data_IF_397615066975
#
_entry.id   IF_397615066975
#
_cell.length_a   1.000
_cell.length_b   1.000
_cell.length_c   1.000
_cell.angle_alpha   90.00
_cell.angle_beta   90.00
_cell.angle_gamma   90.00
#
_symmetry.space_group_name_H-M   'P 1'
#
loop_
_entity.id
_entity.type
_entity.pdbx_description
1 polymer ?
#
# COMPACT_ATOMS: atom_id res chain seq x y z
N UNK A 1 22.98 -13.16 -0.31
CA UNK A 1 21.92 -12.30 -0.89
C UNK A 1 21.85 -10.96 -0.45
N UNK A 2 21.85 -10.33 -1.32
CA UNK A 2 21.69 -8.90 -1.29
C UNK A 2 20.35 -8.18 -0.38
N UNK A 3 20.37 -7.44 0.67
CA UNK A 3 19.23 -7.18 1.57
C UNK A 3 18.35 -6.26 0.41
N UNK A 4 19.25 -5.73 -0.27
CA UNK A 4 18.13 -4.56 -1.02
C UNK A 4 17.59 -5.31 -2.08
N UNK A 5 18.08 -6.23 -2.47
CA UNK A 5 17.39 -6.95 -3.58
C UNK A 5 15.69 -7.13 -3.80
N UNK A 6 15.64 -6.57 -5.15
CA UNK A 6 14.36 -7.04 -5.18
C UNK A 6 13.16 -5.12 -5.47
N UNK A 7 11.92 -5.06 -5.38
CA UNK A 7 10.68 -4.19 -5.39
C UNK A 7 10.47 -4.01 -4.16
N UNK A 8 10.23 -2.79 -3.89
CA UNK A 8 9.71 -2.56 -2.07
C UNK A 8 8.64 -1.42 -2.13
N UNK A 9 7.71 -1.64 -1.80
CA UNK A 9 5.92 -0.93 -1.45
C UNK A 9 6.66 0.01 -0.43
N UNK A 10 5.80 1.38 -0.89
CA UNK A 10 5.95 2.40 0.65
C UNK A 10 4.67 1.69 1.13
N UNK A 11 5.15 2.21 2.53
CA UNK A 11 3.82 1.63 3.65
C UNK A 11 3.48 3.09 4.07
N UNK A 12 2.41 2.97 3.46
CA UNK A 12 1.32 4.40 4.22
C UNK A 12 0.76 4.23 5.71
N UNK A 13 0.78 5.59 6.15
CA UNK A 13 0.35 5.95 7.34
C UNK A 13 -0.95 6.78 7.47
N UNK A 14 -1.48 7.35 8.53
CA UNK A 14 -2.52 8.50 7.95
C UNK A 14 -2.30 9.93 7.51
N UNK A 15 -1.00 10.13 7.58
CA UNK A 15 -0.34 11.26 7.20
C UNK A 15 0.01 11.40 5.48
N UNK A 16 0.28 10.00 5.20
CA UNK A 16 0.59 9.68 3.29
C UNK A 16 -0.70 10.21 2.44
N UNK A 17 -0.95 11.00 1.69
CA UNK A 17 -1.59 11.07 0.80
C UNK A 17 -1.00 11.43 -0.61
N UNK A 18 -0.39 10.50 -1.06
CA UNK A 18 -0.15 10.60 -2.55
C UNK A 18 -0.13 8.74 -3.08
N UNK A 19 0.08 8.88 -3.90
CA UNK A 19 0.05 7.83 -4.74
C UNK A 19 0.66 6.55 -3.88
N UNK A 20 0.49 4.99 -3.88
CA UNK A 20 1.43 4.33 -3.93
C UNK A 20 3.00 3.88 -4.43
N UNK A 21 3.56 4.49 -4.02
CA UNK A 21 5.18 4.76 -4.28
C UNK A 21 5.73 2.78 -4.09
N UNK A 22 7.45 2.98 -4.94
CA UNK A 22 7.79 1.84 -4.89
C UNK A 22 9.27 2.36 -5.32
N UNK A 23 10.38 1.43 -4.35
CA UNK A 23 11.53 1.52 -4.74
C UNK A 23 12.38 -0.15 -5.27
N UNK A 24 13.27 0.15 -5.83
CA UNK A 24 14.58 -0.49 -6.36
C UNK A 24 16.07 0.08 -6.20
N UNK A 25 16.99 -0.91 -5.66
CA UNK A 25 18.12 -0.62 -5.27
C UNK A 25 19.00 -0.93 -6.62
N UNK A 26 19.76 0.07 -7.68
CA UNK A 26 20.54 -0.13 -8.57
C UNK A 26 21.81 0.59 -7.99
N UNK A 27 23.23 -0.03 -8.34
CA UNK A 27 24.37 0.79 -8.51
C UNK A 27 24.47 1.38 -7.27
N UNK A 28 24.35 1.82 -5.82
CA UNK A 28 24.29 2.50 -5.14
C UNK A 28 23.46 4.06 -5.33
N UNK A 29 22.18 3.43 -6.23
CA UNK A 29 21.26 4.39 -6.37
C UNK A 29 19.96 3.39 -5.89
N UNK A 30 18.73 4.21 -5.31
CA UNK A 30 17.45 4.58 -5.00
C UNK A 30 16.51 4.89 -5.67
N UNK A 31 16.01 4.16 -6.76
CA UNK A 31 15.20 4.24 -8.13
C UNK A 31 13.65 4.70 -7.15
N UNK A 32 13.13 5.62 -6.94
CA UNK A 32 11.90 5.53 -6.74
C UNK A 32 10.93 5.63 -8.08
N UNK A 33 9.85 5.13 -8.16
CA UNK A 33 8.87 4.91 -9.01
C UNK A 33 7.39 4.85 -8.85
N UNK A 34 6.25 5.10 -9.57
CA UNK A 34 4.87 4.60 -9.59
C UNK A 34 4.68 3.92 -10.47
N UNK A 35 3.40 2.69 -10.43
CA UNK A 35 3.03 2.16 -11.23
C UNK A 35 1.72 2.95 -11.76
N UNK A 36 1.90 2.71 -13.47
CA UNK A 36 0.80 3.58 -13.61
C UNK A 36 -0.27 2.48 -14.63
N UNK A 37 -1.31 2.78 -14.10
CA UNK A 37 -2.49 1.81 -15.07
C UNK A 37 -2.48 1.66 -16.16
N UNK A 38 -1.98 -0.09 -16.83
CA UNK A 38 -2.23 -0.50 -17.61
C UNK A 38 -2.18 -0.08 -19.45
N UNK A 39 -0.94 0.35 -19.52
CA UNK A 39 -0.95 0.69 -21.38
C UNK A 39 -2.18 -1.04 -22.22
N UNK A 40 -2.14 -0.60 -23.11
CA UNK A 40 -2.74 -1.45 -24.15
C UNK A 40 -2.37 -2.80 -23.91
N UNK A 41 -1.37 -3.00 -23.60
CA UNK A 41 -1.03 -4.56 -23.94
C UNK A 41 -1.05 -4.97 -22.62
N UNK A 42 -1.58 -4.58 -21.43
CA UNK A 42 -1.39 -5.32 -20.00
C UNK A 42 -0.32 -5.38 -19.40
N UNK A 43 0.51 -4.58 -19.49
CA UNK A 43 1.73 -4.54 -18.96
C UNK A 43 1.51 -2.99 -17.75
N UNK A 44 2.05 -3.14 -16.66
CA UNK A 44 2.32 -2.17 -16.02
C UNK A 44 3.25 -1.39 -15.64
N UNK A 45 3.21 0.24 -16.34
CA UNK A 45 4.31 0.71 -16.82
C UNK A 45 4.67 1.63 -15.45
N UNK A 46 6.10 1.50 -14.98
CA UNK A 46 6.55 2.00 -14.19
C UNK A 46 6.72 3.41 -14.99
N UNK A 47 6.40 4.49 -13.85
CA UNK A 47 6.68 6.33 -14.36
C UNK A 47 7.60 6.18 -13.11
N UNK A 48 9.33 6.42 -13.50
CA UNK A 48 10.28 6.80 -12.28
C UNK A 48 9.57 8.13 -11.71
N UNK A 49 10.12 8.58 -10.56
CA UNK A 49 9.71 9.47 -10.10
C UNK A 49 10.91 10.62 -9.87
N UNK A 50 12.30 9.85 -9.37
CA UNK A 50 13.00 10.52 -8.95
C UNK A 50 14.49 9.51 -8.24
N UNK A 51 15.32 9.77 -8.39
CA UNK A 51 16.71 9.03 -8.25
C UNK A 51 17.57 9.62 -6.71
N UNK A 52 17.85 8.79 -5.90
CA UNK A 52 18.54 9.30 -4.59
C UNK A 52 19.85 8.25 -4.73
N UNK A 53 21.09 8.96 -4.34
CA UNK A 53 22.07 7.46 -4.27
C UNK A 53 21.71 7.44 -2.60
N UNK A 54 22.55 5.83 -2.62
CA UNK A 54 22.20 5.15 -2.00
C UNK A 54 23.33 5.70 -0.47
N UNK A 55 24.57 6.04 -0.53
CA UNK A 55 25.76 6.37 0.31
C UNK A 55 25.34 7.32 0.83
N UNK A 56 23.72 8.36 0.41
CA UNK A 56 24.15 9.92 0.82
C UNK A 56 22.44 9.83 1.57
N UNK A 57 22.27 8.63 1.70
CA UNK A 57 20.56 8.56 2.06
C UNK A 57 20.87 7.45 3.20
N UNK A 58 20.32 7.94 4.38
CA UNK A 58 20.24 7.81 6.00
C UNK A 58 18.94 6.66 5.88
N UNK A 59 19.36 5.74 6.36
CA UNK A 59 18.33 4.46 5.80
C UNK A 59 18.76 3.25 7.12
N UNK A 60 18.11 2.45 7.61
CA UNK A 60 17.76 1.17 8.47
C UNK A 60 16.89 0.03 8.05
N UNK A 61 17.40 -0.86 8.59
CA UNK A 61 16.41 -2.54 8.65
C UNK A 61 15.58 -2.68 9.97
N UNK A 62 14.64 -1.97 9.35
CA UNK A 62 13.40 -2.23 11.02
C UNK A 62 13.12 -3.50 10.86
N UNK A 63 13.13 -4.37 10.12
CA UNK A 63 12.93 -5.83 9.91
C UNK A 63 13.64 -6.60 8.51
N UNK A 64 13.76 -8.04 8.67
CA UNK A 64 14.58 -8.77 7.13
C UNK A 64 13.92 -7.97 5.72
N UNK A 65 12.57 -7.48 5.88
CA UNK A 65 11.67 -7.20 4.91
C UNK A 65 11.14 -5.75 4.99
N UNK A 66 11.36 -5.33 5.85
CA UNK A 66 11.45 -3.56 6.05
C UNK A 66 12.01 -2.45 5.81
N UNK A 67 12.71 -1.73 5.02
CA UNK A 67 13.74 -0.63 5.47
C UNK A 67 12.74 0.87 5.64
N UNK A 68 13.53 1.58 6.69
CA UNK A 68 13.18 2.58 6.76
C UNK A 68 14.36 3.77 6.04
N UNK A 69 13.89 4.72 5.30
CA UNK A 69 14.43 5.59 4.80
C UNK A 69 13.92 7.20 5.12
N UNK A 70 15.18 8.15 6.11
CA UNK A 70 15.06 9.04 6.35
C UNK A 70 14.82 10.26 5.35
N UNK A 71 14.97 11.30 5.33
CA UNK A 71 15.11 13.03 4.93
C UNK A 71 14.50 13.87 5.40
N UNK A 72 15.22 15.11 4.74
CA UNK A 72 15.30 16.61 5.38
C UNK A 72 14.00 16.89 5.07
N UNK A 73 13.68 17.33 5.29
CA UNK A 73 11.79 18.29 4.59
C UNK A 73 11.72 19.45 6.00
N UNK A 74 11.00 20.19 5.56
CA UNK A 74 10.12 21.12 6.26
C UNK A 74 8.70 20.69 6.93
N UNK A 75 8.56 20.96 7.92
CA UNK A 75 7.10 20.87 8.40
C UNK A 75 7.03 22.54 8.59
N UNK A 76 5.65 23.29 7.89
CA UNK A 76 5.21 24.18 7.96
C UNK A 76 3.77 23.83 8.93
N UNK A 77 3.72 24.99 9.85
CA UNK A 77 2.38 25.09 10.83
C UNK A 77 2.19 26.87 10.53
N UNK A 78 0.86 26.03 9.59
CA UNK A 78 -0.12 27.53 9.72
C UNK A 78 -1.00 28.29 10.66
N UNK A 79 -0.56 29.70 11.00
CA UNK A 79 -1.08 30.42 12.09
C UNK A 79 -2.00 30.93 11.90
N UNK A 80 -2.01 31.69 10.30
CA UNK A 80 -3.35 32.70 9.87
C UNK A 80 -3.02 32.65 8.82
N UNK A 81 -3.87 32.99 8.04
CA UNK A 81 -3.67 33.39 6.52
C UNK A 81 -2.04 34.39 6.34
N UNK A 82 -1.66 35.05 7.00
CA UNK A 82 -0.44 35.27 6.80
C UNK A 82 0.74 34.87 7.39
N UNK A 83 0.42 34.09 8.75
CA UNK A 83 1.53 33.66 8.95
C UNK A 83 1.89 32.47 9.42
N UNK A 84 2.83 31.70 9.48
CA UNK A 84 3.25 30.35 9.15
C UNK A 84 4.75 30.40 9.89
N UNK A 85 5.09 28.81 10.53
CA UNK A 85 6.33 28.86 10.79
C UNK A 85 7.05 27.42 10.31
N UNK A 86 8.16 27.38 9.69
CA UNK A 86 8.53 26.97 8.93
C UNK A 86 10.08 26.07 9.69
N UNK A 87 9.45 24.68 9.41
CA UNK A 87 11.33 24.23 11.05
C UNK A 87 11.32 22.93 10.29
N UNK A 88 12.99 22.89 10.00
CA UNK A 88 13.72 21.87 9.60
C UNK A 88 12.83 20.21 10.19
N UNK A 89 12.57 19.25 9.77
CA UNK A 89 12.19 18.21 10.15
C UNK A 89 12.60 16.74 9.62
N UNK A 90 13.47 15.80 10.32
CA UNK A 90 13.10 14.53 9.66
C UNK A 90 12.68 13.57 9.15
N UNK A 91 11.92 13.02 7.92
CA UNK A 91 10.61 12.54 8.13
C UNK A 91 11.33 10.93 7.82
N UNK A 92 10.75 9.98 8.60
CA UNK A 92 10.89 8.97 8.43
C UNK A 92 9.61 7.84 7.70
N UNK A 93 10.04 7.31 6.26
CA UNK A 93 9.64 6.48 5.41
C UNK A 93 9.89 5.15 5.50
N UNK A 94 8.59 4.14 5.64
CA UNK A 94 9.16 2.71 5.58
C UNK A 94 8.26 2.24 4.35
N UNK A 95 9.29 0.87 3.79
CA UNK A 95 9.67 0.54 2.67
C UNK A 95 9.26 -0.97 3.18
N UNK A 96 8.58 -1.70 2.82
CA UNK A 96 8.31 -3.39 2.54
C UNK A 96 8.76 -4.15 1.33
N UNK A 97 9.69 -4.97 1.24
CA UNK A 97 9.97 -6.12 0.05
C UNK A 97 8.80 -6.27 -0.09
N UNK A 98 7.94 -6.46 -1.08
CA UNK A 98 7.30 -7.57 -2.02
C UNK A 98 7.80 -9.02 -2.40
N UNK A 99 6.97 -9.60 -2.47
CA UNK A 99 7.89 -11.43 -2.47
C UNK A 99 6.13 -12.13 -3.29
N UNK A 100 6.41 -12.85 -4.28
CA UNK A 100 4.82 -13.43 -5.03
C UNK A 100 4.13 -14.19 -3.71
N UNK A 101 3.16 -14.08 -3.91
CA UNK A 101 2.01 -14.72 -2.38
C UNK A 101 2.13 -16.35 -2.93
N UNK A 102 2.26 -16.96 -1.43
CA UNK A 102 2.35 -18.33 -1.11
C UNK A 102 0.97 -18.68 -1.12
N UNK A 103 0.47 -19.17 -2.40
CA UNK A 103 -1.23 -19.72 -2.56
C UNK A 103 -1.25 -21.10 -3.89
N UNK A 104 -1.92 -21.64 -3.39
CA UNK A 104 -2.51 -22.80 -4.53
C UNK A 104 -4.28 -22.27 -5.43
N UNK A 105 -4.45 -21.29 -4.66
CA UNK A 105 -6.01 -20.45 -5.27
C UNK A 105 -5.47 -19.88 -6.37
N UNK A 106 -6.32 -20.07 -7.28
CA UNK A 106 -6.32 -19.20 -8.32
C UNK A 106 -6.74 -17.60 -7.86
N UNK A 107 -6.54 -16.45 -8.74
CA UNK A 107 -7.37 -15.15 -8.69
C UNK A 107 -8.69 -15.13 -8.45
N UNK A 108 -9.91 -16.27 -9.05
CA UNK A 108 -10.92 -15.80 -9.08
C UNK A 108 -11.58 -16.55 -7.73
N UNK A 109 -10.57 -17.65 -7.11
CA UNK A 109 -10.88 -17.99 -5.77
C UNK A 109 -10.66 -17.39 -4.63
N UNK A 110 -10.04 -16.81 -4.84
CA UNK A 110 -9.13 -15.40 -3.62
C UNK A 110 -10.45 -14.23 -4.09
N UNK A 111 -10.49 -13.84 -5.40
CA UNK A 111 -11.63 -12.79 -5.15
C UNK A 111 -13.11 -12.94 -4.81
N UNK A 112 -13.53 -14.26 -4.07
CA UNK A 112 -14.82 -14.75 -3.96
C UNK A 112 -14.52 -15.10 -2.59
N UNK A 113 -13.04 -14.74 -1.59
CA UNK A 113 -13.59 -14.82 -0.47
C UNK A 113 -13.94 -13.50 0.22
N UNK A 114 -14.30 -13.75 1.38
CA UNK A 114 -14.81 -13.09 2.54
C UNK A 114 -13.78 -13.02 4.08
N UNK A 115 -13.15 -11.78 4.13
CA UNK A 115 -11.87 -11.75 4.83
C UNK A 115 -11.64 -11.38 6.29
N UNK A 116 -12.20 -11.46 7.02
CA UNK A 116 -11.92 -10.64 8.19
C UNK A 116 -10.80 -10.40 9.02
N UNK A 117 -10.45 -9.01 9.50
CA UNK A 117 -9.10 -9.08 10.32
C UNK A 117 -9.19 -8.15 11.46
N UNK A 118 -8.35 -8.12 12.43
CA UNK A 118 -8.67 -7.03 13.35
C UNK A 118 -6.93 -6.17 13.17
N UNK A 119 -6.43 -5.09 12.80
CA UNK A 119 -5.58 -4.38 13.38
C UNK A 119 -5.24 -3.29 14.10
N UNK A 120 -4.88 -3.40 15.61
CA UNK A 120 -4.94 -1.79 16.37
C UNK A 120 -6.20 -1.98 16.78
N UNK A 121 -7.30 -2.87 16.98
CA UNK A 121 -8.59 -2.49 17.31
C UNK A 121 -9.51 -2.15 16.33
N UNK A 122 -8.58 -1.91 15.09
CA UNK A 122 -9.83 -1.36 13.75
C UNK A 122 -9.93 -3.21 12.82
N UNK A 123 -11.25 -3.09 12.72
CA UNK A 123 -11.88 -4.01 11.80
C UNK A 123 -11.81 -4.17 10.47
N UNK A 124 -10.95 -5.27 10.06
CA UNK A 124 -10.93 -5.02 8.43
C UNK A 124 -11.76 -6.05 7.76
N UNK A 125 -12.36 -5.48 6.79
CA UNK A 125 -13.13 -6.65 5.98
C UNK A 125 -12.89 -6.49 4.50
N UNK A 126 -11.95 -7.42 3.92
CA UNK A 126 -11.15 -7.56 2.99
C UNK A 126 -12.28 -8.30 1.71
N UNK A 127 -13.42 -7.94 0.90
CA UNK A 127 -13.73 -8.28 0.22
C UNK A 127 -13.69 -7.18 -1.16
N UNK A 128 -13.83 -8.31 -2.08
CA UNK A 128 -13.09 -7.42 -3.81
C UNK A 128 -14.13 -7.50 -4.37
N UNK A 129 -14.43 -6.42 -5.24
CA UNK A 129 -15.46 -5.66 -6.29
C UNK A 129 -16.41 -5.53 -5.51
N UNK A 130 -16.82 -4.89 -4.47
CA UNK A 130 -18.15 -4.76 -3.65
C UNK A 130 -17.81 -3.17 -3.28
N UNK A 131 -18.76 -2.35 -3.18
CA UNK A 131 -18.60 -1.27 -2.67
C UNK A 131 -19.03 -1.26 -1.22
N UNK A 132 -17.83 -0.50 -0.62
CA UNK A 132 -17.66 -0.80 0.71
C UNK A 132 -18.33 0.72 1.42
N UNK A 133 -18.48 1.78 0.60
CA UNK A 133 -19.44 2.77 1.20
C UNK A 133 -20.71 2.26 1.82
N UNK A 134 -20.96 3.21 3.02
CA UNK A 134 -22.44 2.62 3.69
C UNK A 134 -23.31 3.41 3.17
N UNK A 135 -24.90 3.16 3.17
CA UNK A 135 -25.76 3.39 2.14
C UNK A 135 -26.52 4.62 1.94
N UNK A 136 -25.92 5.55 2.86
CA UNK A 136 -25.89 6.74 2.98
C UNK A 136 -24.85 7.53 1.99
N UNK A 137 -23.64 7.21 2.15
CA UNK A 137 -22.54 7.49 1.17
C UNK A 137 -22.58 6.78 -0.19
N UNK A 138 -23.31 5.71 -0.57
CA UNK A 138 -23.53 4.95 -1.63
C UNK A 138 -24.87 6.26 -2.66
N UNK A 139 -26.12 6.66 -1.52
CA UNK A 139 -26.39 7.92 -2.28
C UNK A 139 -25.88 9.13 -2.56
N UNK A 140 -25.38 9.63 -1.78
CA UNK A 140 -24.17 10.97 -1.58
C UNK A 140 -23.58 10.67 -3.36
N UNK A 141 -22.81 9.14 -3.48
CA UNK A 141 -21.74 8.67 -4.49
C UNK A 141 -22.51 8.84 -5.68
N UNK A 142 -23.74 8.15 -5.98
CA UNK A 142 -25.02 8.04 -7.10
C UNK A 142 -25.19 10.06 -7.52
N UNK A 143 -25.34 10.68 -6.14
CA UNK A 143 -26.01 12.13 -6.65
C UNK A 143 -24.89 12.50 -7.49
N UNK A 144 -23.07 12.93 -6.76
CA UNK A 144 -21.86 13.25 -7.44
C UNK A 144 -21.16 12.31 -8.69
N UNK A 145 -22.20 11.48 -9.19
CA UNK A 145 -21.49 10.13 -10.02
C UNK A 145 -20.28 9.99 -9.70
N UNK A 146 -19.92 9.72 -8.36
CA UNK A 146 -18.57 9.24 -8.06
C UNK A 146 -19.19 7.57 -7.99
N UNK A 147 -17.96 6.72 -8.27
CA UNK A 147 -18.26 5.55 -8.21
C UNK A 147 -17.96 4.80 -6.59
N UNK A 148 -17.48 5.73 -5.62
CA UNK A 148 -17.29 4.81 -4.34
C UNK A 148 -16.28 4.34 -4.00
N UNK A 149 -15.78 3.58 -2.85
CA UNK A 149 -14.92 2.47 -2.46
C UNK A 149 -15.48 1.17 -3.14
N UNK A 150 -13.70 0.45 -3.31
CA UNK A 150 -13.98 -0.59 -3.63
C UNK A 150 -12.73 -1.57 -3.62
N UNK A 151 -12.47 -2.90 -3.26
CA UNK A 151 -11.29 -3.29 -2.76
C UNK A 151 -11.01 -4.02 -4.32
N UNK A 152 -9.63 -3.92 -4.54
CA UNK A 152 -10.23 -4.40 -6.18
C UNK A 152 -8.40 -5.39 -6.46
N UNK A 153 -8.58 -7.02 -6.54
CA UNK A 153 -7.62 -7.98 -6.11
C UNK A 153 -6.28 -7.53 -7.50
N UNK A 154 -5.55 -6.98 -7.15
CA UNK A 154 -4.76 -6.71 -8.06
C UNK A 154 -3.11 -7.54 -7.62
N UNK A 155 -2.41 -7.96 -8.88
CA UNK A 155 -0.84 -8.43 -9.14
C UNK A 155 0.03 -7.61 -9.65
N UNK A 156 1.46 -7.67 -8.79
CA UNK A 156 2.78 -7.20 -9.44
C UNK A 156 3.82 -8.34 -8.83
N UNK A 157 4.50 -8.41 -9.92
CA UNK A 157 5.30 -9.55 -9.77
C UNK A 157 4.79 -10.67 -8.79
N UNK A 158 4.19 -11.35 -9.27
CA UNK A 158 3.66 -12.65 -8.44
C UNK A 158 3.00 -12.29 -7.36
N UNK A 159 3.24 -10.98 -6.80
CA UNK A 159 2.38 -10.31 -4.90
C UNK A 159 0.84 -9.78 -5.46
N UNK A 160 0.10 -10.01 -4.93
CA UNK A 160 -1.59 -10.19 -4.95
C UNK A 160 -1.45 -9.33 -3.24
N UNK A 161 -2.60 -7.73 -3.88
CA UNK A 161 -2.52 -6.74 -2.83
C UNK A 161 -4.43 -6.91 -3.19
N UNK A 162 -4.37 -6.38 -2.27
CA UNK A 162 -5.77 -5.50 -1.91
C UNK A 162 -6.04 -4.03 -1.94
N UNK A 163 -6.00 -4.00 -3.31
CA UNK A 163 -6.15 -2.41 -3.63
C UNK A 163 -7.08 -1.51 -3.15
N UNK A 164 -7.20 -0.80 -2.21
CA UNK A 164 -8.43 0.06 -2.00
C UNK A 164 -8.75 1.15 -3.01
N UNK A 165 -9.62 1.17 -3.88
CA UNK A 165 -9.95 2.51 -4.96
C UNK A 165 -10.65 3.23 -4.55
N UNK A 166 -10.40 4.46 -4.49
CA UNK A 166 -11.65 5.57 -4.20
C UNK A 166 -11.65 6.60 -5.45
N UNK A 167 -12.94 6.56 -5.71
CA UNK A 167 -13.30 6.98 -7.40
C UNK A 167 -12.19 6.70 -8.40
N UNK A 168 -12.34 5.87 -8.48
CA UNK A 168 -11.28 5.02 -9.88
C UNK A 168 -9.75 5.09 -9.10
N UNK A 169 -9.06 5.75 -8.20
CA UNK A 169 -7.87 5.83 -8.16
C UNK A 169 -7.50 5.22 -6.87
N UNK A 170 -6.24 3.98 -7.42
CA UNK A 170 -5.38 2.88 -6.14
C UNK A 170 -5.31 4.47 -4.97
N UNK A 171 -5.45 4.20 -3.85
CA UNK A 171 -4.79 5.09 -2.49
C UNK A 171 -4.33 4.10 -1.97
N UNK A 172 -4.29 3.06 -1.39
CA UNK A 172 -3.97 1.76 -0.35
C UNK A 172 -3.32 0.37 -0.78
N UNK A 173 -2.59 -0.29 -0.77
CA UNK A 173 -1.96 -1.17 -1.22
C UNK A 173 -2.27 -1.95 0.20
N UNK A 174 -2.96 -3.13 -0.05
CA UNK A 174 -2.39 -4.11 1.49
C UNK A 174 -1.96 -5.55 0.69
N UNK A 175 -0.67 -5.86 0.92
CA UNK A 175 0.16 -6.77 0.39
C UNK A 175 -0.84 -8.68 1.17
N UNK A 176 -0.58 -9.22 0.03
CA UNK A 176 -0.89 -10.87 0.15
C UNK A 176 0.02 -11.30 0.36
N UNK A 177 0.67 -11.73 1.77
CA UNK A 177 2.09 -12.55 1.53
C UNK A 177 1.95 -14.09 1.56
N UNK A 178 0.61 -15.26 2.34
CA UNK A 178 0.34 -16.17 2.17
C UNK A 178 -1.41 -15.33 2.11
N UNK A 179 -2.10 -16.68 1.42
CA UNK A 179 -3.47 -17.28 1.45
C UNK A 179 -3.78 -18.58 0.96
N UNK A 180 -4.77 -19.04 1.68
CA UNK A 180 -5.52 -20.26 1.59
C UNK A 180 -6.48 -20.53 1.36
N UNK A 181 -7.67 -21.70 1.61
CA UNK A 181 -9.24 -21.81 1.82
C UNK A 181 -9.38 -20.69 3.16
N UNK A 182 -8.51 -21.19 4.58
CA UNK A 182 -9.23 -20.54 5.85
C UNK A 182 -8.37 -19.59 5.85
N UNK A 183 -7.53 -18.30 5.49
CA UNK A 183 -6.82 -17.23 5.82
C UNK A 183 -5.93 -16.89 5.44
N UNK A 184 -5.70 -15.79 4.96
CA UNK A 184 -4.25 -14.82 4.69
C UNK A 184 -3.62 -14.17 5.58
N UNK A 185 -2.41 -14.06 5.22
CA UNK A 185 -1.31 -13.34 6.29
C UNK A 185 -1.09 -12.31 5.54
N UNK A 186 -1.62 -10.82 5.91
CA UNK A 186 -1.51 -9.13 5.14
C UNK A 186 -0.53 -8.55 5.70
N UNK A 187 -0.13 -7.85 5.26
CA UNK A 187 1.11 -6.95 5.28
C UNK A 187 0.73 -5.38 4.81
N UNK A 188 1.48 -4.54 5.12
CA UNK A 188 1.79 -2.88 4.90
C UNK A 188 0.85 -2.21 5.31
N UNK A 189 1.09 -2.33 7.03
CA UNK A 189 1.17 -1.93 7.89
C UNK A 189 2.09 -0.94 8.51
N UNK A 190 1.47 0.36 8.80
CA UNK A 190 2.33 1.29 9.59
C UNK A 190 3.07 0.97 10.98
N UNK A 191 2.16 0.16 11.31
CA UNK A 191 2.62 0.24 12.85
C UNK A 191 2.45 -1.23 13.41
N UNK A 192 3.27 -2.02 14.29
CA UNK A 192 3.56 -3.01 15.01
C UNK A 192 1.94 -3.67 15.11
N UNK A 193 1.94 -5.06 15.24
CA UNK A 193 2.19 -5.55 13.95
C UNK A 193 2.10 -5.18 12.77
N UNK A 194 2.83 -5.56 11.84
CA UNK A 194 3.57 -5.12 10.84
C UNK A 194 3.01 -6.10 9.44
N UNK A 195 2.14 -7.21 9.76
CA UNK A 195 1.47 -8.37 9.15
C UNK A 195 0.41 -8.57 10.07
N UNK A 196 -0.89 -9.13 9.23
CA UNK A 196 -2.33 -9.29 10.26
C UNK A 196 -2.24 -10.63 9.78
N UNK A 197 -3.29 -11.38 10.64
CA UNK A 197 -4.21 -12.91 9.93
C UNK A 197 -5.29 -12.54 9.71
N UNK A 198 -5.75 -12.60 8.50
CA UNK A 198 -7.47 -12.62 8.00
C UNK A 198 -7.91 -13.85 8.02
N UNK A 199 -9.02 -14.29 8.44
CA UNK A 199 -9.82 -15.38 8.86
C UNK A 199 -10.96 -14.87 7.63
N UNK A 200 -11.54 -16.47 6.98
CA UNK A 200 -12.19 -16.28 6.20
C UNK A 200 -14.11 -16.25 7.35
N UNK A 201 -14.26 -14.88 7.18
CA UNK A 201 -15.88 -14.75 7.73
C UNK A 201 -16.90 -16.19 7.39
N UNK A 202 -17.19 -17.03 8.32
CA UNK A 202 -18.03 -18.25 8.46
C UNK A 202 -19.71 -17.01 8.46
N UNK A 203 -20.32 -17.33 7.16
CA UNK A 203 -21.52 -16.81 7.80
C UNK A 203 -22.21 -17.95 8.34
N UNK A 204 -22.56 -17.42 9.73
CA UNK A 204 -23.53 -18.33 9.78
C UNK A 204 -24.83 -17.90 9.97
#
# INVERSE_FOLDING_TARGET
>A
MNKFQGTWLMIKDSYTYCYPEFIEFQNDQVLYFKLLDKAENGLLEKQQNHLEKLSETKHEFVADNRIRIYRMGKTLTVISDTESISEETEFATDYERIEPTKTDLTEKEIQKMDLKAEWNGEKIRIVFNKNLDSPTIQKINKRLKKEGEKLVLENLHGTYFASLYGDGESRTLIGIREINIERAVLFGFPEKPYEVIAYLDEKH
#
